data_IF_859115586610
#
_entry.id   IF_859115586610
#
_cell.length_a   1.000
_cell.length_b   1.000
_cell.length_c   1.000
_cell.angle_alpha   90.00
_cell.angle_beta   90.00
_cell.angle_gamma   90.00
#
_symmetry.space_group_name_H-M   'P 1'
#
loop_
_entity.id
_entity.type
_entity.pdbx_description
1 polymer ?
#
# COMPACT_ATOMS: atom_id res chain seq x y z
N UNK A 1 9.46 -33.00 32.26
CA UNK A 1 10.77 -32.63 33.44
C UNK A 1 11.62 -31.43 32.69
N UNK A 2 11.42 -29.99 32.63
CA UNK A 2 12.33 -29.40 32.08
C UNK A 2 13.96 -28.88 32.54
N UNK A 3 14.73 -28.62 32.06
CA UNK A 3 16.16 -28.63 32.00
C UNK A 3 16.46 -27.22 30.87
N UNK A 4 16.25 -26.02 31.28
CA UNK A 4 17.18 -24.93 30.29
C UNK A 4 17.88 -24.25 31.22
N UNK A 5 19.11 -24.80 30.78
CA UNK A 5 20.56 -23.63 31.26
C UNK A 5 20.52 -22.15 30.95
N UNK A 6 20.65 -21.67 31.86
CA UNK A 6 20.24 -20.36 31.90
C UNK A 6 22.11 -19.88 32.60
N UNK A 7 22.75 -19.22 31.32
CA UNK A 7 24.13 -18.75 31.43
C UNK A 7 23.91 -17.33 31.99
N UNK A 8 24.80 -17.12 33.17
CA UNK A 8 24.44 -15.74 34.13
C UNK A 8 25.86 -15.05 33.60
N UNK A 9 26.09 -13.85 33.21
CA UNK A 9 27.73 -13.23 33.35
C UNK A 9 27.69 -12.93 34.53
N UNK A 10 29.06 -13.21 35.58
CA UNK A 10 29.31 -13.20 36.44
C UNK A 10 30.11 -11.28 36.51
N UNK A 11 29.06 -10.48 37.58
CA UNK A 11 29.35 -9.37 37.49
C UNK A 11 30.32 -9.17 39.08
N UNK A 12 31.30 -8.79 39.28
CA UNK A 12 32.40 -8.81 40.46
C UNK A 12 31.64 -7.51 40.95
N UNK A 13 31.61 -7.51 42.71
CA UNK A 13 31.11 -6.64 43.42
C UNK A 13 32.09 -5.70 43.92
N UNK A 14 31.69 -4.11 43.81
CA UNK A 14 32.26 -3.45 44.83
C UNK A 14 31.26 -2.48 45.89
N UNK A 15 31.37 -3.02 47.33
CA UNK A 15 30.79 -2.68 48.36
C UNK A 15 30.44 -0.78 48.15
N UNK A 16 29.54 -0.15 48.49
CA UNK A 16 29.64 1.35 48.50
C UNK A 16 28.30 1.67 49.08
N UNK A 17 27.89 1.73 49.90
CA UNK A 17 26.78 1.92 50.57
C UNK A 17 26.15 3.39 50.91
N UNK A 18 25.49 3.95 50.10
CA UNK A 18 24.78 5.48 49.51
C UNK A 18 23.34 5.21 50.05
N UNK A 19 22.27 5.53 50.97
CA UNK A 19 21.22 5.73 51.00
C UNK A 19 20.38 6.73 50.38
N UNK A 20 19.50 5.96 49.38
CA UNK A 20 19.03 7.07 48.47
C UNK A 20 17.84 6.28 48.47
N UNK A 21 16.88 7.19 48.77
CA UNK A 21 15.26 7.27 49.27
C UNK A 21 14.92 7.33 47.69
N UNK A 22 14.39 6.14 47.37
CA UNK A 22 13.72 5.75 45.98
C UNK A 22 12.37 6.76 45.75
N UNK A 23 12.93 7.63 45.46
CA UNK A 23 12.05 8.65 43.97
C UNK A 23 11.50 7.90 43.26
N UNK A 24 10.24 6.41 43.64
CA UNK A 24 9.48 6.42 42.50
C UNK A 24 8.82 7.44 41.70
N UNK A 25 9.48 8.37 41.34
CA UNK A 25 8.75 8.77 39.83
C UNK A 25 8.47 8.36 38.69
N UNK A 26 7.08 7.76 38.67
CA UNK A 26 6.73 7.17 37.57
C UNK A 26 6.96 8.20 36.09
N UNK A 27 8.04 7.61 35.68
CA UNK A 27 8.01 7.72 34.08
C UNK A 27 7.23 7.71 33.39
N UNK A 28 5.95 8.43 33.51
CA UNK A 28 5.11 8.62 32.37
C UNK A 28 5.64 8.42 31.32
N UNK A 29 5.55 7.04 30.13
CA UNK A 29 6.32 7.02 29.19
C UNK A 29 4.79 8.09 28.14
N UNK A 30 5.50 9.11 27.95
CA UNK A 30 4.90 9.89 26.38
C UNK A 30 4.89 8.95 25.61
N UNK A 31 4.50 8.17 25.50
CA UNK A 31 4.41 7.38 24.04
C UNK A 31 3.59 8.56 23.03
N UNK A 32 4.54 8.87 22.18
CA UNK A 32 4.95 9.96 21.11
C UNK A 32 3.13 9.61 20.46
N UNK A 33 2.50 10.97 20.40
CA UNK A 33 1.16 10.95 19.92
C UNK A 33 1.11 10.32 18.54
N UNK A 34 0.55 8.84 17.84
CA UNK A 34 0.64 8.62 17.01
C UNK A 34 -1.24 9.27 16.27
N UNK A 35 -0.85 9.80 14.74
CA UNK A 35 -2.28 9.98 14.30
C UNK A 35 -2.94 9.62 13.32
N UNK A 36 -3.79 9.61 12.90
CA UNK A 36 -4.60 9.23 11.65
C UNK A 36 -4.61 10.34 10.50
N UNK A 37 -3.77 9.98 9.36
CA UNK A 37 -3.90 11.53 8.91
C UNK A 37 -5.26 11.08 7.31
N UNK A 38 -5.58 9.72 7.51
CA UNK A 38 -6.56 9.22 6.70
C UNK A 38 -7.64 9.87 6.72
N UNK A 39 -8.22 10.59 7.40
CA UNK A 39 -9.32 11.09 7.94
C UNK A 39 -9.66 12.94 8.06
N UNK A 40 -10.69 13.35 7.94
CA UNK A 40 -11.08 14.54 7.59
C UNK A 40 -9.83 15.72 8.43
N UNK A 41 -10.02 15.44 9.56
CA UNK A 41 -8.29 16.05 10.33
C UNK A 41 -7.39 14.74 10.82
N UNK A 42 -6.60 15.08 11.54
CA UNK A 42 -5.43 14.31 12.15
C UNK A 42 -5.80 13.76 13.12
N UNK A 43 -6.32 13.11 13.39
CA UNK A 43 -6.67 12.40 14.85
C UNK A 43 -5.91 11.68 15.69
N UNK A 44 -5.50 11.64 16.85
CA UNK A 44 -5.16 10.48 17.45
C UNK A 44 -5.79 9.23 17.79
N UNK A 45 -4.77 8.24 17.30
CA UNK A 45 -5.26 6.73 16.67
C UNK A 45 -6.66 6.20 18.48
N UNK A 46 -5.95 6.48 19.63
CA UNK A 46 -6.84 6.39 20.63
C UNK A 46 -8.05 7.14 21.06
N UNK A 47 -8.11 8.43 20.20
CA UNK A 47 -9.01 9.26 20.17
C UNK A 47 -10.18 9.02 18.86
N UNK A 48 -9.33 8.29 17.88
CA UNK A 48 -10.04 8.29 16.43
C UNK A 48 -11.48 7.39 16.83
N UNK A 49 -12.57 7.51 16.53
CA UNK A 49 -14.08 6.86 16.77
C UNK A 49 -14.35 5.85 15.91
N UNK A 50 -13.45 5.45 15.26
CA UNK A 50 -13.34 4.42 14.08
C UNK A 50 -12.22 3.07 14.51
N UNK A 51 -12.00 2.03 13.74
CA UNK A 51 -10.77 1.22 14.07
C UNK A 51 -9.74 1.35 13.58
N UNK A 52 -9.08 1.65 13.06
CA UNK A 52 -7.56 2.00 12.59
C UNK A 52 -6.45 1.52 13.31
N UNK A 53 -5.17 1.14 12.48
CA UNK A 53 -4.06 0.28 12.82
C UNK A 53 -2.74 1.19 12.23
N UNK A 54 -1.54 1.61 12.93
CA UNK A 54 -0.96 2.50 12.28
C UNK A 54 0.43 1.63 12.61
N UNK A 55 1.28 1.24 11.67
CA UNK A 55 2.89 0.96 10.88
C UNK A 55 3.68 1.94 10.93
N UNK A 56 4.41 2.43 11.70
CA UNK A 56 5.64 2.88 11.87
C UNK A 56 6.71 2.11 11.40
N UNK A 57 8.49 2.95 10.46
CA UNK A 57 8.83 2.03 10.06
C UNK A 57 9.71 1.13 11.11
N UNK A 58 9.24 1.54 12.48
CA UNK A 58 10.12 0.29 13.40
C UNK A 58 8.92 -1.26 13.44
N UNK A 59 8.00 -0.60 13.14
CA UNK A 59 6.89 -2.07 13.06
C UNK A 59 6.97 -2.67 11.77
N UNK A 60 7.73 -1.99 10.74
CA UNK A 60 7.54 -2.39 8.69
C UNK A 60 8.99 -3.16 8.95
N UNK A 61 9.93 -3.07 10.05
CA UNK A 61 11.30 -3.46 9.81
C UNK A 61 11.06 -4.74 10.47
N UNK A 62 10.49 -4.79 11.42
CA UNK A 62 9.80 -6.55 11.75
C UNK A 62 9.84 -7.54 10.46
N UNK A 63 9.16 -7.40 9.61
CA UNK A 63 8.78 -8.22 8.55
C UNK A 63 9.04 -7.68 7.31
N UNK A 64 9.57 -8.86 5.98
CA UNK A 64 9.84 -8.70 4.80
C UNK A 64 9.14 -8.05 3.60
N UNK A 65 7.89 -7.70 4.23
CA UNK A 65 7.19 -7.00 2.97
C UNK A 65 5.63 -6.40 3.80
N UNK A 66 5.26 -5.60 3.00
CA UNK A 66 4.72 -4.03 3.82
C UNK A 66 3.08 -5.71 4.49
N UNK A 67 2.75 -6.44 3.88
CA UNK A 67 1.15 -6.95 3.32
C UNK A 67 1.49 -8.09 5.12
N UNK A 68 2.59 -9.08 5.38
CA UNK A 68 3.17 -9.31 6.84
C UNK A 68 3.22 -8.37 7.56
N UNK A 69 3.52 -7.15 7.54
CA UNK A 69 3.64 -6.04 8.45
C UNK A 69 2.12 -5.68 8.52
N UNK A 70 1.20 -5.49 7.82
CA UNK A 70 -0.83 -5.22 7.49
C UNK A 70 -0.61 -5.87 8.38
N UNK A 71 -1.08 -7.58 8.71
CA UNK A 71 -1.36 -8.52 9.00
C UNK A 71 -1.37 -8.39 10.68
N UNK A 72 -0.21 -7.81 11.41
CA UNK A 72 -0.15 -7.26 12.63
C UNK A 72 -1.10 -6.53 13.13
N UNK A 73 -2.04 -5.92 12.34
CA UNK A 73 -3.01 -5.13 12.68
C UNK A 73 -4.44 -5.77 13.32
N UNK A 74 -5.02 -6.02 14.36
CA UNK A 74 -6.01 -6.74 14.70
C UNK A 74 -7.31 -6.72 13.71
N UNK A 75 -7.80 -8.05 13.22
CA UNK A 75 -9.00 -7.64 12.62
C UNK A 75 -8.62 -7.89 10.31
N UNK A 76 -7.19 -7.45 10.75
CA UNK A 76 -6.13 -8.27 9.29
C UNK A 76 -6.14 -9.24 8.91
N UNK A 77 -6.80 -10.19 8.23
CA UNK A 77 -6.08 -11.53 8.26
C UNK A 77 -5.58 -11.86 6.73
N UNK A 78 -4.82 -12.61 6.01
CA UNK A 78 -4.30 -13.08 5.03
C UNK A 78 -4.22 -14.72 4.43
N UNK A 79 -4.33 -14.56 2.95
CA UNK A 79 -3.89 -16.03 2.76
C UNK A 79 -2.09 -15.60 2.94
N UNK A 80 -1.72 -17.18 2.94
CA UNK A 80 -0.20 -17.49 2.61
C UNK A 80 -0.32 -18.83 0.91
N UNK A 81 0.88 -17.53 0.66
CA UNK A 81 1.45 -18.50 -0.69
C UNK A 81 2.08 -19.22 -0.42
N UNK A 82 2.22 -20.32 0.17
CA UNK A 82 2.70 -20.88 0.94
C UNK A 82 4.37 -19.78 1.43
N UNK A 83 4.48 -18.67 1.91
CA UNK A 83 5.17 -18.23 2.67
C UNK A 83 6.26 -16.91 1.48
N UNK A 84 6.09 -17.13 0.26
CA UNK A 84 6.25 -16.66 -1.30
C UNK A 84 5.86 -15.09 -1.22
N UNK A 85 6.74 -14.15 -2.06
CA UNK A 85 6.22 -13.03 -1.57
C UNK A 85 5.16 -12.44 -2.58
N UNK A 86 5.55 -13.47 -3.94
CA UNK A 86 4.67 -12.91 -5.01
C UNK A 86 2.95 -13.37 -4.64
N UNK A 87 2.54 -14.50 -4.00
CA UNK A 87 1.24 -14.46 -3.35
C UNK A 87 1.04 -14.19 -2.05
N UNK A 88 1.22 -12.88 -1.83
CA UNK A 88 1.08 -12.51 -0.45
C UNK A 88 0.12 -11.43 -0.68
N UNK A 89 -1.28 -11.55 0.32
CA UNK A 89 -3.16 -11.07 0.00
C UNK A 89 -2.80 -10.57 1.32
N UNK A 90 -4.12 -10.00 2.00
CA UNK A 90 -4.60 -9.74 3.20
C UNK A 90 -5.94 -9.43 2.76
N UNK A 91 -6.74 -9.69 3.81
CA UNK A 91 -8.64 -8.88 4.00
C UNK A 91 -8.63 -8.26 5.44
N UNK A 92 -9.43 -7.44 5.52
CA UNK A 92 -9.80 -6.70 6.41
C UNK A 92 -11.08 -7.14 6.59
N UNK A 93 -11.89 -7.40 7.95
CA UNK A 93 -13.25 -7.76 8.19
C UNK A 93 -14.05 -9.06 7.16
N UNK A 94 -13.01 -9.81 6.18
CA UNK A 94 -13.07 -10.71 5.38
C UNK A 94 -13.78 -10.05 4.24
N UNK A 95 -13.20 -8.71 4.09
CA UNK A 95 -12.85 -7.83 2.49
C UNK A 95 -11.67 -8.20 1.74
N UNK A 96 -11.56 -8.13 0.95
CA UNK A 96 -10.26 -7.69 -0.07
C UNK A 96 -9.57 -9.11 -0.94
N UNK A 97 -9.75 -10.00 -0.96
CA UNK A 97 -9.40 -11.38 -1.53
C UNK A 97 -9.78 -10.88 -3.19
N UNK A 98 -8.88 -10.70 -3.96
CA UNK A 98 -8.89 -10.63 -5.28
C UNK A 98 -9.69 -9.17 -6.05
N UNK A 99 -9.71 -8.45 -5.12
CA UNK A 99 -11.05 -7.44 -5.07
C UNK A 99 -10.01 -5.72 -5.13
N UNK A 100 -9.99 -4.93 -6.23
CA UNK A 100 -9.97 -3.80 -5.92
C UNK A 100 -11.14 -2.65 -5.19
N UNK A 101 -12.29 -3.62 -5.55
CA UNK A 101 -13.31 -2.75 -4.93
C UNK A 101 -13.82 -3.20 -3.41
N UNK A 102 -13.37 -3.84 -2.98
CA UNK A 102 -13.09 -3.84 -1.67
C UNK A 102 -12.84 -3.09 -0.18
N UNK A 103 -11.14 -3.22 -0.82
CA UNK A 103 -10.24 -2.69 0.02
C UNK A 103 -9.67 -1.42 -0.66
N UNK A 104 -9.31 -0.46 -1.09
CA UNK A 104 -8.88 0.86 -1.64
C UNK A 104 -7.07 0.77 -0.85
N UNK A 105 -6.22 0.48 -1.49
CA UNK A 105 -5.01 0.38 -1.27
C UNK A 105 -4.28 1.65 -1.79
N UNK A 106 -3.54 2.64 -0.98
CA UNK A 106 -2.88 3.82 -2.15
C UNK A 106 -1.43 3.83 -1.70
N UNK A 107 -0.49 4.34 -2.61
CA UNK A 107 0.68 4.65 -1.60
C UNK A 107 1.02 6.22 -2.27
N UNK A 108 0.91 7.11 -1.51
CA UNK A 108 1.36 8.67 -1.76
C UNK A 108 -0.36 9.29 -2.83
N UNK A 109 -1.57 8.76 -2.52
CA UNK A 109 -2.97 9.02 -3.26
C UNK A 109 -2.53 7.90 -4.78
N UNK A 110 -1.65 7.14 -5.00
CA UNK A 110 -2.07 6.33 -6.56
C UNK A 110 -2.44 4.95 -5.43
N UNK A 111 -3.51 4.60 -6.79
CA UNK A 111 -4.48 3.61 -6.19
C UNK A 111 -3.64 2.29 -6.86
N UNK A 112 -3.51 1.21 -5.78
CA UNK A 112 -2.32 -0.05 -6.13
C UNK A 112 -3.89 -0.87 -6.85
N UNK A 113 -2.94 -1.77 -7.98
CA UNK A 113 -4.50 -2.73 -8.37
C UNK A 113 -4.03 -4.36 -7.75
N UNK A 114 -4.61 -4.19 -6.96
CA UNK A 114 -4.64 -6.01 -6.00
C UNK A 114 -5.45 -7.16 -7.05
N UNK A 115 -6.29 -6.43 -7.73
CA UNK A 115 -6.69 -7.11 -9.04
C UNK A 115 -6.56 -7.86 -10.33
N UNK A 116 -4.84 -7.03 -10.74
CA UNK A 116 -4.37 -7.44 -11.81
C UNK A 116 -3.55 -9.11 -11.72
N UNK A 117 -3.17 -8.78 -10.63
CA UNK A 117 -2.54 -10.62 -10.21
C UNK A 117 -3.62 -11.58 -10.16
N UNK A 118 -5.29 -11.22 -10.17
CA UNK A 118 -5.55 -12.67 -9.80
C UNK A 118 -5.37 -13.78 -11.11
N UNK A 119 -5.39 -14.96 -10.68
CA UNK A 119 -4.73 -16.37 -10.51
C UNK A 119 -3.33 -16.84 -10.13
N UNK A 120 -2.48 -15.57 -9.39
CA UNK A 120 -1.02 -15.76 -9.07
C UNK A 120 -1.80 -15.34 -7.19
N UNK A 121 -2.01 -15.31 -6.68
CA UNK A 121 -2.45 -15.13 -5.09
C UNK A 121 -2.52 -13.67 -4.87
N UNK A 122 -1.86 -12.39 -5.70
CA UNK A 122 -1.05 -11.76 -5.89
C UNK A 122 -2.31 -9.91 -5.08
N UNK A 123 -2.00 -9.73 -4.62
CA UNK A 123 -1.93 -7.96 -4.13
C UNK A 123 -1.30 -6.49 -4.36
N UNK A 124 -0.77 -6.13 -4.12
CA UNK A 124 0.26 -5.09 -4.28
C UNK A 124 2.25 -5.29 -4.28
N UNK A 125 2.41 -4.07 -4.65
CA UNK A 125 3.91 -3.86 -4.64
C UNK A 125 4.34 -2.68 -3.93
N UNK A 126 5.43 -2.48 -3.12
CA UNK A 126 5.64 -1.39 -2.59
C UNK A 126 7.00 -2.11 -1.72
N UNK A 127 8.05 -1.26 -1.05
CA UNK A 127 9.24 -1.31 -0.49
C UNK A 127 8.90 -0.83 0.84
N UNK A 128 8.87 -1.62 1.58
CA UNK A 128 8.72 -0.97 3.12
C UNK A 128 9.60 -0.24 3.61
N UNK A 129 11.05 -0.44 2.75
CA UNK A 129 11.80 0.85 3.54
C UNK A 129 11.75 1.75 3.33
N UNK A 130 11.11 2.28 1.88
CA UNK A 130 10.64 3.44 1.66
C UNK A 130 9.51 4.19 2.19
N UNK A 131 8.64 3.29 3.38
CA UNK A 131 7.95 4.00 3.73
C UNK A 131 7.74 4.97 4.75
N UNK A 132 7.07 5.65 5.23
CA UNK A 132 7.06 6.47 6.73
C UNK A 132 6.49 5.76 7.25
N UNK A 133 5.20 5.86 6.93
CA UNK A 133 4.29 4.95 7.45
C UNK A 133 2.91 4.49 6.75
N UNK A 134 2.42 3.29 7.63
CA UNK A 134 1.27 2.38 6.57
C UNK A 134 -0.17 2.74 7.76
N UNK A 135 -1.12 3.21 7.00
CA UNK A 135 -2.30 3.26 8.03
C UNK A 135 -3.71 2.87 7.54
N UNK A 136 -3.89 1.56 8.22
CA UNK A 136 -5.40 0.65 7.64
C UNK A 136 -6.42 1.10 8.90
N UNK A 137 -7.29 1.78 8.16
CA UNK A 137 -8.65 2.48 8.14
C UNK A 137 -9.85 1.06 8.31
N UNK A 138 -10.18 0.38 9.10
CA UNK A 138 -11.09 -0.24 9.02
C UNK A 138 -12.88 0.09 8.73
N UNK A 139 -13.39 -0.46 7.81
CA UNK A 139 -14.93 -0.31 7.65
C UNK A 139 -14.95 0.51 6.73
N UNK A 140 -16.35 0.73 6.11
CA UNK A 140 -16.55 1.92 5.42
C UNK A 140 -16.10 3.77 5.33
N UNK A 141 -15.33 3.51 4.44
CA UNK A 141 -14.07 4.97 4.74
C UNK A 141 -14.10 5.41 3.11
N UNK A 142 -15.56 5.32 2.10
CA UNK A 142 -15.68 5.68 0.49
C UNK A 142 -15.82 7.01 0.84
N UNK A 143 -16.31 8.03 1.33
CA UNK A 143 -16.63 9.45 1.14
C UNK A 143 -15.76 10.09 0.90
N UNK A 144 -14.16 9.83 1.76
CA UNK A 144 -12.82 10.66 1.39
C UNK A 144 -12.17 9.86 0.55
N UNK A 145 -11.97 8.78 0.08
CA UNK A 145 -11.13 7.59 -0.44
C UNK A 145 -11.70 7.39 -1.64
N UNK A 146 -12.81 7.42 -1.78
CA UNK A 146 -13.78 7.34 -2.96
C UNK A 146 -14.46 5.46 -3.35
N UNK A 147 -15.16 5.77 -3.97
CA UNK A 147 -16.16 4.07 -4.20
C UNK A 147 -15.06 2.76 -4.21
N UNK A 148 -15.39 1.97 -3.35
CA UNK A 148 -14.64 0.43 -3.41
C UNK A 148 -14.17 0.56 -2.24
N UNK A 149 -14.37 1.61 -0.73
CA UNK A 149 -13.83 1.15 0.22
C UNK A 149 -14.78 0.58 1.58
N UNK A 150 -15.11 -0.47 1.24
CA UNK A 150 -16.43 -1.00 2.30
C UNK A 150 -15.48 -1.97 3.30
N UNK A 151 -14.99 -2.38 2.40
CA UNK A 151 -13.80 -2.99 3.91
C UNK A 151 -12.66 -2.25 4.59
N UNK A 152 -12.55 -1.01 4.18
CA UNK A 152 -11.49 -0.29 4.86
C UNK A 152 -10.35 0.35 3.44
N UNK A 153 -9.52 1.01 4.16
CA UNK A 153 -8.68 1.26 3.32
C UNK A 153 -7.17 1.42 4.11
N UNK A 154 -5.86 0.78 2.91
CA UNK A 154 -4.83 1.03 3.19
C UNK A 154 -4.28 2.66 2.55
N UNK A 155 -3.49 3.14 3.35
CA UNK A 155 -2.91 4.31 3.19
C UNK A 155 -1.48 4.52 3.58
N UNK A 156 -0.45 4.75 2.58
CA UNK A 156 0.98 4.38 2.68
C UNK A 156 1.68 5.97 2.07
N UNK A 157 2.45 6.34 2.79
CA UNK A 157 2.86 7.57 2.58
C UNK A 157 4.70 7.17 2.61
N UNK A 158 5.28 8.25 1.86
CA UNK A 158 6.36 8.17 1.52
C UNK A 158 7.34 9.06 2.36
N UNK A 159 8.51 8.52 2.39
CA UNK A 159 9.47 9.10 3.54
C UNK A 159 9.95 10.75 2.21
N UNK A 160 10.35 11.66 3.34
CA UNK A 160 10.94 12.55 2.46
C UNK A 160 12.66 12.40 3.32
N UNK A 161 13.30 13.27 2.67
CA UNK A 161 14.81 13.62 3.05
C UNK A 161 14.42 13.86 5.17
N UNK A 162 13.81 14.79 4.80
CA UNK A 162 13.28 14.56 6.60
C UNK A 162 13.45 13.73 7.57
N UNK A 163 12.74 12.76 7.33
CA UNK A 163 12.66 11.74 7.61
C UNK A 163 13.73 10.45 7.83
N UNK A 164 15.33 11.03 7.02
CA UNK A 164 16.36 9.80 7.29
C UNK A 164 17.30 11.38 8.19
N UNK A 165 17.19 12.45 7.97
CA UNK A 165 18.02 13.34 8.70
C UNK A 165 17.75 13.28 10.35
N UNK A 166 19.41 13.12 11.17
CA UNK A 166 19.15 13.08 12.47
C UNK A 166 19.35 14.74 12.67
N UNK A 167 18.63 15.33 13.83
CA UNK A 167 18.69 16.50 14.23
C UNK A 167 19.87 17.23 13.69
N UNK A 168 19.25 18.33 13.16
CA UNK A 168 20.83 19.31 13.36
C UNK A 168 22.05 18.87 12.01
N UNK A 169 21.15 18.16 11.35
CA UNK A 169 21.74 17.74 10.07
C UNK A 169 21.48 17.55 8.35
N UNK A 170 22.35 18.06 8.02
CA UNK A 170 21.33 19.01 6.67
C UNK A 170 21.72 17.58 5.05
N UNK A 171 22.78 16.87 5.41
CA UNK A 171 22.88 15.43 5.07
C UNK A 171 23.34 14.02 5.44
N UNK A 172 23.17 13.35 4.75
CA UNK A 172 23.14 12.06 4.76
C UNK A 172 23.12 10.53 4.12
N UNK A 173 24.09 9.64 4.51
CA UNK A 173 23.77 8.11 3.49
C UNK A 173 23.56 7.34 4.48
N UNK A 174 22.48 6.65 4.02
CA UNK A 174 21.90 5.18 4.95
C UNK A 174 22.70 3.56 3.64
N UNK A 175 23.15 2.53 4.27
CA UNK A 175 23.57 1.79 3.89
C UNK A 175 22.64 0.85 4.69
N UNK A 176 22.46 -0.82 4.29
CA UNK A 176 21.59 -1.56 4.86
C UNK A 176 21.76 -2.79 4.30
N UNK A 177 21.93 -3.48 5.25
CA UNK A 177 22.15 -5.09 4.65
C UNK A 177 20.82 -6.00 5.45
N UNK A 178 19.66 -7.09 4.77
CA UNK A 178 19.40 -8.06 5.23
C UNK A 178 19.33 -9.31 5.29
N UNK A 179 19.67 -9.99 6.17
CA UNK A 179 19.39 -11.45 5.69
C UNK A 179 18.88 -12.14 7.11
N UNK A 180 18.09 -13.25 6.29
CA UNK A 180 17.05 -13.89 7.14
C UNK A 180 17.90 -15.15 7.13
N UNK A 181 17.04 -16.30 8.12
CA UNK A 181 17.29 -17.73 7.62
C UNK A 181 16.25 -18.43 6.78
N UNK A 182 15.09 -18.06 6.54
CA UNK A 182 14.54 -18.61 5.28
C UNK A 182 15.05 -17.90 3.59
N UNK A 183 16.16 -18.19 3.54
CA UNK A 183 16.52 -17.42 2.14
C UNK A 183 16.25 -16.18 1.76
N UNK A 184 15.62 -14.81 2.56
CA UNK A 184 15.61 -13.23 2.09
C UNK A 184 16.96 -12.70 2.33
N UNK A 185 17.35 -12.07 1.37
CA UNK A 185 18.88 -11.15 1.47
C UNK A 185 18.15 -10.02 0.80
N UNK A 186 18.55 -8.50 1.08
CA UNK A 186 18.43 -7.76 0.64
C UNK A 186 19.83 -6.43 1.14
N UNK A 187 20.19 -5.62 0.18
CA UNK A 187 21.17 -4.42 -0.31
C UNK A 187 20.68 -3.29 0.07
N UNK A 188 20.57 -2.64 0.25
CA UNK A 188 19.92 -1.17 -0.13
C UNK A 188 20.90 0.24 0.77
N UNK A 189 20.97 0.98 -0.03
CA UNK A 189 20.90 2.71 0.67
C UNK A 189 20.51 3.99 0.46
N UNK A 190 20.42 4.85 0.74
CA UNK A 190 19.84 5.87 0.38
C UNK A 190 21.42 7.00 0.63
N UNK A 191 20.77 8.04 -0.41
CA UNK A 191 21.61 9.31 0.00
C UNK A 191 20.14 10.53 0.17
N UNK A 192 20.80 11.52 1.06
CA UNK A 192 19.53 12.33 1.86
C UNK A 192 20.17 13.56 2.06
N UNK A 193 19.25 14.84 1.44
CA UNK A 193 19.63 16.15 1.96
C UNK A 193 18.52 17.36 2.36
N UNK A 194 18.89 18.23 2.82
CA UNK A 194 18.15 19.34 2.66
C UNK A 194 19.02 20.80 2.82
N UNK A 195 18.53 21.70 2.13
CA UNK A 195 19.18 23.08 2.25
C UNK A 195 19.06 23.77 3.40
N UNK A 196 19.68 24.15 3.93
CA UNK A 196 19.66 25.26 4.82
C UNK A 196 19.26 26.58 4.54
N UNK A 197 19.82 27.33 3.20
CA UNK A 197 19.34 28.28 2.91
C UNK A 197 18.22 27.84 1.47
N UNK A 198 18.35 27.32 1.14
CA UNK A 198 17.67 27.13 -0.06
C UNK A 198 16.82 25.41 0.46
N UNK A 199 15.48 26.32 0.78
CA UNK A 199 14.52 25.01 0.93
C UNK A 199 14.15 23.88 0.76
N UNK A 200 14.76 23.43 -0.20
CA UNK A 200 14.84 22.40 -1.12
C UNK A 200 15.47 20.63 -0.59
N UNK A 201 14.76 19.81 -0.37
CA UNK A 201 15.01 18.45 0.05
C UNK A 201 15.18 17.82 -1.17
N UNK A 202 16.13 16.80 -0.93
CA UNK A 202 16.34 15.30 -2.02
C UNK A 202 16.49 13.90 -1.04
N UNK A 203 15.76 13.08 -1.77
CA UNK A 203 16.20 11.48 -1.22
C UNK A 203 16.30 10.73 -2.17
N UNK A 204 17.43 10.17 -2.61
CA UNK A 204 17.47 8.96 -3.25
C UNK A 204 17.45 8.25 -2.85
N UNK A 205 17.15 6.79 -3.35
CA UNK A 205 17.14 5.13 -2.38
C UNK A 205 17.49 4.75 -3.49
N UNK A 206 17.91 3.02 -3.36
CA UNK A 206 18.10 2.12 -4.08
C UNK A 206 17.92 0.73 -3.34
N UNK A 207 17.54 -0.63 -3.65
CA UNK A 207 17.51 -1.80 -3.32
C UNK A 207 17.35 -2.55 -4.19
N UNK A 208 18.33 -3.75 -3.82
CA UNK A 208 18.27 -5.01 -4.17
C UNK A 208 17.98 -5.87 -3.24
N UNK A 209 16.55 -6.83 -4.04
CA UNK A 209 16.36 -7.85 -2.56
C UNK A 209 16.39 -9.15 -3.37
N UNK A 210 16.27 -10.61 -2.72
CA UNK A 210 16.33 -11.81 -3.50
C UNK A 210 15.37 -12.52 -2.60
N UNK A 211 14.59 -13.95 -2.15
CA UNK A 211 13.89 -14.30 -1.87
C UNK A 211 14.17 -16.01 -2.83
N UNK A 212 15.27 -16.67 -1.91
CA UNK A 212 15.10 -18.02 -2.04
C UNK A 212 13.94 -18.93 -1.89
N UNK A 213 13.92 -20.25 -1.77
CA UNK A 213 13.05 -21.64 -1.06
C UNK A 213 12.66 -21.15 0.27
N UNK A 214 11.39 -21.47 0.58
CA UNK A 214 10.70 -21.17 1.57
C UNK A 214 10.69 -22.30 2.55
N UNK A 215 11.10 -22.66 3.60
CA UNK A 215 11.27 -23.50 4.19
C UNK A 215 9.70 -23.36 5.18
N UNK A 216 9.14 -24.83 5.20
CA UNK A 216 7.80 -24.27 6.54
C UNK A 216 7.99 -24.33 7.93
N UNK A 217 7.13 -24.15 8.87
CA UNK A 217 7.12 -24.15 9.80
C UNK A 217 6.75 -25.57 10.25
N UNK A 218 7.64 -26.55 11.04
CA UNK A 218 7.34 -28.04 11.53
C UNK A 218 5.75 -28.25 11.92
N UNK A 219 5.29 -29.43 11.65
CA UNK A 219 3.91 -29.64 12.22
C UNK A 219 2.52 -29.08 11.82
N UNK A 220 3.07 -27.98 10.61
CA UNK A 220 1.81 -27.28 10.13
C UNK A 220 0.75 -28.37 9.30
N UNK A 221 -0.13 -27.81 8.92
CA UNK A 221 -1.42 -28.91 8.30
C UNK A 221 -0.96 -28.42 6.61
N UNK A 222 -0.50 -29.51 5.89
CA UNK A 222 0.63 -29.75 5.30
C UNK A 222 -0.61 -30.10 3.72
N UNK A 223 -0.65 -29.67 2.81
CA UNK A 223 -1.46 -29.50 1.99
C UNK A 223 -1.09 -31.19 0.75
N UNK A 224 -0.16 -31.03 0.85
CA UNK A 224 0.59 -32.59 0.27
C UNK A 224 1.73 -33.33 1.41
N UNK A 225 2.21 -34.25 1.43
CA UNK A 225 2.55 -35.22 1.68
C UNK A 225 3.85 -35.27 1.22
N UNK A 226 4.75 -35.16 2.23
CA UNK A 226 6.58 -34.73 2.09
C UNK A 226 7.06 -33.14 1.34
N UNK A 227 5.89 -32.22 1.88
CA UNK A 227 6.14 -31.34 1.17
C UNK A 227 6.61 -29.71 2.12
N UNK A 228 7.93 -30.35 2.71
CA UNK A 228 8.93 -29.41 3.88
C UNK A 228 8.92 -27.64 3.29
N UNK A 229 9.07 -27.27 1.99
CA UNK A 229 9.70 -26.74 1.34
C UNK A 229 8.85 -26.13 0.12
N UNK A 230 8.33 -24.52 -0.36
CA UNK A 230 8.36 -24.11 -1.56
C UNK A 230 9.75 -23.32 -2.53
N UNK A 231 9.56 -24.20 -3.58
CA UNK A 231 10.28 -23.51 -4.25
C UNK A 231 10.17 -22.18 -4.52
N UNK A 232 11.31 -20.98 -5.01
CA UNK A 232 10.70 -19.81 -4.59
C UNK A 232 12.45 -18.78 -5.37
N UNK A 233 12.35 -18.27 -6.43
CA UNK A 233 13.44 -17.37 -6.82
C UNK A 233 12.68 -15.86 -7.45
N UNK A 234 12.63 -15.10 -6.72
CA UNK A 234 12.35 -13.47 -6.99
C UNK A 234 13.65 -12.45 -6.44
N UNK A 235 13.44 -12.10 -7.39
CA UNK A 235 14.80 -11.07 -7.78
C UNK A 235 14.01 -9.72 -7.55
N UNK A 236 14.29 -8.64 -6.83
CA UNK A 236 13.48 -7.04 -6.70
C UNK A 236 14.41 -6.21 -6.68
N UNK A 237 14.44 -5.43 -7.96
CA UNK A 237 15.06 -3.80 -7.90
C UNK A 237 13.85 -2.95 -7.12
N UNK A 238 14.38 -2.02 -6.45
CA UNK A 238 13.79 -0.98 -6.13
C UNK A 238 14.70 0.24 -6.00
N UNK A 239 13.70 1.18 -7.27
CA UNK A 239 14.42 2.72 -6.99
C UNK A 239 13.41 3.16 -6.56
N UNK A 240 14.15 4.81 -5.71
CA UNK A 240 12.81 5.34 -5.15
C UNK A 240 13.66 6.94 -5.00
N UNK A 241 12.89 8.22 -5.98
CA UNK A 241 13.70 9.28 -6.11
C UNK A 241 12.63 10.29 -5.64
N UNK A 242 12.70 11.25 -4.28
CA UNK A 242 11.51 12.17 -3.89
C UNK A 242 12.73 13.74 -4.03
N UNK A 243 12.02 14.76 -4.46
CA UNK A 243 12.16 16.04 -4.39
C UNK A 243 11.11 16.64 -3.61
N UNK A 244 11.50 17.99 -2.72
CA UNK A 244 10.70 18.76 -2.29
C UNK A 244 10.85 20.48 -1.66
N UNK A 245 10.10 21.17 -1.62
CA UNK A 245 10.16 22.23 -1.58
C UNK A 245 9.53 22.73 -0.34
N UNK A 246 9.89 23.41 0.71
CA UNK A 246 9.29 24.13 1.44
C UNK A 246 9.49 25.54 1.35
N UNK A 247 8.29 26.78 0.64
CA UNK A 247 8.28 27.83 0.70
C UNK A 247 7.26 28.88 1.34
N UNK A 248 7.56 29.24 2.67
CA UNK A 248 6.72 29.68 3.39
C UNK A 248 5.47 29.20 3.81
N UNK A 249 4.22 29.16 3.19
CA UNK A 249 2.63 27.96 3.51
C UNK A 249 2.63 27.34 2.45
N UNK A 250 3.79 27.46 1.39
CA UNK A 250 3.77 26.23 0.30
C UNK A 250 4.92 25.21 0.47
N UNK A 251 4.41 23.30 0.51
CA UNK A 251 5.41 22.60 0.35
C UNK A 251 4.87 22.10 -1.09
N UNK A 252 5.47 21.83 -1.95
CA UNK A 252 5.46 20.92 -3.23
C UNK A 252 6.60 20.31 -2.66
N UNK A 253 6.38 19.01 -3.77
CA UNK A 253 6.67 17.91 -3.91
C UNK A 253 6.98 16.87 -5.17
N UNK A 254 8.14 16.74 -5.72
CA UNK A 254 7.73 15.22 -6.80
C UNK A 254 8.67 13.94 -6.22
N UNK A 255 7.62 12.68 -6.31
CA UNK A 255 8.34 11.88 -6.48
C UNK A 255 8.33 10.74 -7.67
N UNK A 256 9.36 10.20 -7.81
CA UNK A 256 9.10 8.94 -8.53
C UNK A 256 9.90 7.48 -8.15
N UNK A 257 8.75 5.92 -8.20
CA UNK A 257 9.35 5.45 -7.68
C UNK A 257 8.74 4.08 -8.95
N UNK A 258 9.87 3.11 -8.55
CA UNK A 258 10.40 2.40 -9.60
C UNK A 258 10.19 1.06 -9.28
N UNK A 259 9.87 -0.25 -9.31
CA UNK A 259 10.02 -1.60 -8.45
C UNK A 259 9.66 -2.60 -9.97
N UNK A 260 10.86 -3.32 -10.12
CA UNK A 260 10.78 -4.51 -10.71
C UNK A 260 11.22 -6.05 -10.16
N UNK A 261 10.03 -7.09 -10.35
CA UNK A 261 10.66 -8.32 -9.74
C UNK A 261 10.46 -9.39 -10.71
N UNK A 262 11.72 -9.94 -11.15
CA UNK A 262 11.87 -11.14 -11.93
C UNK A 262 11.81 -12.37 -10.68
N UNK A 263 10.56 -12.70 -11.01
CA UNK A 263 10.25 -14.40 -10.39
C UNK A 263 10.59 -15.25 -11.45
N UNK A 264 10.79 -16.81 -10.76
CA UNK A 264 10.77 -17.78 -10.81
C UNK A 264 10.22 -18.72 -9.63
N UNK A 265 8.73 -19.38 -9.89
CA UNK A 265 8.28 -19.58 -8.91
C UNK A 265 7.13 -20.66 -9.57
N UNK A 266 6.69 -21.70 -8.12
CA UNK A 266 5.68 -22.33 -8.88
C UNK A 266 4.56 -22.06 -8.92
N UNK A 267 3.32 -22.59 -9.77
CA UNK A 267 2.18 -22.02 -10.30
C UNK A 267 1.53 -22.54 -8.94
N UNK A 268 0.56 -21.64 -8.61
CA UNK A 268 -0.41 -21.69 -7.32
C UNK A 268 -1.78 -21.61 -8.36
N UNK A 269 -2.26 -23.31 -8.43
CA UNK A 269 -3.73 -23.19 -8.16
C UNK A 269 -4.24 -23.09 -6.86
N UNK A 270 -5.48 -22.61 -6.91
CA UNK A 270 -6.13 -22.39 -5.74
C UNK A 270 -6.53 -23.64 -4.63
N UNK A 271 -5.96 -24.95 -5.07
CA UNK A 271 -6.19 -26.00 -4.43
C UNK A 271 -5.16 -27.20 -4.70
N UNK A 272 -4.16 -26.91 -5.36
CA UNK A 272 -2.87 -27.74 -5.92
C UNK A 272 -1.47 -27.41 -5.86
N UNK A 273 -0.55 -27.69 -5.54
CA UNK A 273 0.73 -27.44 -6.14
C UNK A 273 0.93 -28.62 -6.89
N UNK A 274 0.64 -28.58 -8.10
CA UNK A 274 1.79 -29.33 -9.12
C UNK A 274 3.48 -29.15 -9.24
N UNK A 275 3.99 -30.24 -8.78
CA UNK A 275 5.29 -30.13 -8.57
C UNK A 275 5.97 -30.11 -10.22
N UNK A 276 5.34 -30.16 -10.92
CA UNK A 276 6.13 -29.50 -12.39
C UNK A 276 5.82 -28.36 -13.33
N UNK A 277 4.89 -27.58 -12.68
CA UNK A 277 4.27 -26.66 -12.90
C UNK A 277 4.63 -25.05 -12.37
N UNK A 278 6.01 -24.85 -12.94
CA UNK A 278 6.91 -23.42 -13.21
C UNK A 278 6.06 -22.06 -13.73
N UNK A 279 5.90 -20.77 -13.02
CA UNK A 279 5.54 -19.87 -13.68
C UNK A 279 7.10 -18.85 -13.62
N UNK A 280 7.31 -18.43 -14.25
CA UNK A 280 8.74 -17.43 -14.71
C UNK A 280 7.83 -15.80 -15.59
N UNK A 281 8.27 -14.41 -14.59
CA UNK A 281 7.39 -13.48 -14.69
C UNK A 281 8.41 -12.12 -14.66
N UNK A 282 7.75 -11.62 -14.77
CA UNK A 282 8.16 -9.90 -14.79
C UNK A 282 7.11 -8.83 -14.28
N UNK A 283 6.96 -8.40 -13.11
CA UNK A 283 6.50 -7.30 -12.90
C UNK A 283 7.00 -6.31 -12.51
N UNK A 284 6.44 -4.89 -13.00
CA UNK A 284 6.54 -3.75 -12.28
C UNK A 284 5.64 -2.83 -12.07
N UNK A 285 6.18 -1.69 -11.28
CA UNK A 285 5.22 -0.75 -10.71
C UNK A 285 6.39 0.49 -10.77
N UNK A 286 5.61 1.32 -11.63
CA UNK A 286 5.98 2.84 -11.71
C UNK A 286 5.07 3.87 -11.08
N UNK A 287 5.74 4.81 -10.61
CA UNK A 287 4.70 6.02 -10.25
C UNK A 287 5.42 7.13 -9.97
N UNK A 288 4.88 8.22 -10.48
CA UNK A 288 5.44 9.76 -10.86
C UNK A 288 4.26 10.23 -9.69
N UNK A 289 4.52 11.27 -8.76
CA UNK A 289 3.46 11.71 -7.81
C UNK A 289 3.79 13.42 -8.15
N UNK A 290 3.13 14.14 -8.08
CA UNK A 290 3.24 15.40 -8.05
C UNK A 290 2.42 15.91 -6.70
N UNK A 291 3.10 16.65 -5.94
CA UNK A 291 2.22 16.68 -4.34
C UNK A 291 2.26 18.34 -3.75
N UNK A 292 1.35 19.39 -4.28
CA UNK A 292 1.15 20.66 -3.37
C UNK A 292 0.27 20.77 -2.53
N UNK A 293 0.97 21.18 -1.53
CA UNK A 293 0.01 21.38 0.00
C UNK A 293 0.16 22.77 0.47
N UNK A 294 -0.91 23.56 0.69
CA UNK A 294 -1.17 24.85 0.86
C UNK A 294 -1.40 25.69 2.25
N UNK A 295 -0.82 25.74 3.21
CA UNK A 295 -1.44 25.55 4.55
C UNK A 295 -1.22 26.74 5.14
N UNK A 296 -1.71 28.33 4.76
CA UNK A 296 -1.87 29.62 5.83
C UNK A 296 -1.99 29.38 6.97
N UNK A 297 -1.96 30.37 7.80
CA UNK A 297 -2.41 30.98 8.97
C UNK A 297 -3.76 30.85 8.90
N UNK A 298 -4.63 30.61 8.06
CA UNK A 298 -6.04 30.63 8.02
C UNK A 298 -6.41 29.68 8.44
N UNK A 299 -7.15 29.33 9.32
CA UNK A 299 -7.81 27.80 9.63
C UNK A 299 -9.39 27.48 8.98
N UNK A 300 -9.48 28.12 7.29
CA UNK A 300 -10.29 27.99 6.56
C UNK A 300 -9.47 27.02 5.39
N UNK A 301 -8.34 27.01 5.29
CA UNK A 301 -7.08 26.96 4.07
C UNK A 301 -6.52 26.02 5.07
N UNK A 302 -7.15 24.33 4.77
CA UNK A 302 -5.51 23.72 4.61
C UNK A 302 -5.50 23.02 3.06
N UNK A 303 -5.20 23.17 2.18
CA UNK A 303 -5.19 22.67 0.55
C UNK A 303 -4.43 21.91 0.47
N UNK A 304 -4.41 20.74 -0.36
CA UNK A 304 -4.03 19.26 -0.84
C UNK A 304 -4.40 19.45 -2.15
N UNK A 305 -3.24 19.35 -3.04
CA UNK A 305 -2.97 18.55 -4.55
C UNK A 305 -2.56 17.90 -4.58
N UNK A 306 -2.97 16.36 -5.76
CA UNK A 306 -2.17 15.77 -5.91
C UNK A 306 -2.45 15.68 -7.41
N UNK A 307 -1.31 15.05 -7.94
CA UNK A 307 -1.65 14.72 -9.50
C UNK A 307 -0.48 13.52 -9.92
N UNK A 308 -0.81 12.48 -10.45
CA UNK A 308 0.12 11.20 -10.73
C UNK A 308 -0.19 10.46 -11.90
N UNK A 309 0.74 9.54 -12.26
CA UNK A 309 0.86 9.47 -13.30
C UNK A 309 1.32 7.58 -12.76
N UNK A 310 0.79 6.26 -12.70
CA UNK A 310 1.08 4.99 -12.55
C UNK A 310 1.05 4.59 -13.39
N UNK A 311 2.12 2.88 -14.03
CA UNK A 311 1.53 1.92 -14.74
C UNK A 311 2.24 0.95 -13.78
N UNK A 312 1.48 -0.48 -14.14
CA UNK A 312 1.37 -1.47 -13.46
C UNK A 312 1.44 -2.78 -14.43
N UNK A 313 2.55 -3.49 -14.38
CA UNK A 313 2.85 -4.07 -15.68
C UNK A 313 2.60 -5.74 -15.11
N UNK A 314 2.49 -7.14 -15.12
CA UNK A 314 2.96 -8.80 -14.52
C UNK A 314 2.55 -8.78 -15.75
N UNK A 315 3.91 -9.98 -16.56
CA UNK A 315 4.14 -10.30 -17.87
C UNK A 315 4.41 -12.02 -17.02
N UNK A 316 4.04 -12.88 -17.17
CA UNK A 316 4.22 -14.16 -16.86
C UNK A 316 3.81 -15.48 -17.91
N UNK A 317 4.47 -16.48 -17.82
CA UNK A 317 4.25 -17.81 -18.27
C UNK A 317 5.03 -19.21 -17.91
N UNK A 318 4.03 -20.42 -18.37
CA UNK A 318 4.51 -21.45 -17.67
C UNK A 318 5.04 -22.48 -19.03
N UNK A 319 5.67 -23.55 -19.17
CA UNK A 319 5.89 -24.23 -20.33
C UNK A 319 5.26 -25.33 -19.45
N UNK A 320 3.94 -26.12 -20.05
CA UNK A 320 3.52 -27.45 -19.66
C UNK A 320 4.33 -28.26 -20.51
N UNK A 321 4.43 -29.65 -19.78
CA UNK A 321 5.38 -30.76 -19.80
C UNK A 321 4.51 -31.47 -20.74
N UNK A 322 3.30 -31.28 -20.47
CA UNK A 322 2.20 -32.28 -21.37
C UNK A 322 2.07 -31.17 -22.92
N UNK A 323 1.63 -31.71 -23.86
CA UNK A 323 1.86 -31.53 -25.31
C UNK A 323 1.05 -30.24 -25.70
N UNK A 324 0.69 -29.40 -24.71
CA UNK A 324 -0.44 -28.30 -24.43
C UNK A 324 0.40 -26.76 -24.51
N UNK A 325 1.84 -26.88 -25.25
CA UNK A 325 2.13 -25.34 -25.80
C UNK A 325 2.96 -25.16 -24.46
N UNK A 326 3.05 -23.52 -24.96
CA UNK A 326 4.11 -22.33 -24.28
C UNK A 326 2.74 -21.48 -23.80
N UNK A 327 2.49 -20.38 -22.61
CA UNK A 327 1.43 -19.67 -21.95
C UNK A 327 2.21 -18.49 -21.87
N UNK A 328 1.80 -17.60 -22.42
CA UNK A 328 1.57 -16.39 -21.92
C UNK A 328 0.69 -15.32 -21.54
N UNK A 329 0.71 -14.76 -20.20
CA UNK A 329 -0.26 -13.82 -19.58
C UNK A 329 0.59 -12.64 -19.54
N UNK A 330 -0.56 -11.48 -19.94
CA UNK A 330 0.36 -10.13 -19.41
C UNK A 330 -0.82 -9.15 -19.09
N UNK A 331 -0.72 -8.77 -17.77
CA UNK A 331 -1.71 -7.82 -17.17
C UNK A 331 -1.18 -5.90 -17.15
N UNK A 332 -2.07 -5.39 -17.36
CA UNK A 332 -1.21 -3.96 -17.28
C UNK A 332 -2.38 -3.14 -17.17
N UNK A 333 -2.17 -2.45 -16.48
CA UNK A 333 -2.96 -1.03 -15.38
C UNK A 333 -2.22 0.30 -15.57
N UNK A 334 -2.92 1.37 -16.61
CA UNK A 334 -2.04 2.41 -16.67
C UNK A 334 -2.96 3.61 -16.06
N UNK A 335 -2.72 3.89 -14.99
CA UNK A 335 -3.91 5.07 -14.28
C UNK A 335 -3.22 6.72 -14.13
N UNK A 336 -4.17 7.48 -14.08
CA UNK A 336 -3.74 8.64 -14.61
C UNK A 336 -4.69 9.56 -13.16
N UNK A 337 -4.51 10.41 -12.52
CA UNK A 337 -5.10 10.92 -11.63
C UNK A 337 -5.10 12.46 -10.58
N UNK A 338 -6.10 12.95 -10.73
CA UNK A 338 -6.21 14.22 -10.10
C UNK A 338 -6.66 13.99 -8.64
N UNK A 339 -6.56 14.68 -7.64
CA UNK A 339 -7.24 14.94 -6.05
C UNK A 339 -7.51 16.24 -5.55
N UNK A 340 -8.05 17.16 -5.23
CA UNK A 340 -8.19 18.32 -4.72
C UNK A 340 -9.25 18.21 -3.59
N UNK A 341 -8.40 18.77 -2.30
CA UNK A 341 -9.11 18.37 -1.27
C UNK A 341 -8.73 19.64 -0.49
N UNK A 342 -9.32 20.69 0.19
CA UNK A 342 -9.28 21.39 1.10
C UNK A 342 -10.02 21.12 2.85
N UNK A 343 -9.32 21.15 3.84
CA UNK A 343 -9.67 21.28 5.12
C UNK A 343 -10.05 22.50 5.74
N UNK A 344 -11.18 23.03 6.15
CA UNK A 344 -11.78 24.06 7.18
C UNK A 344 -12.11 23.80 8.58
N UNK A 345 -11.63 24.71 9.17
CA UNK A 345 -11.52 24.62 10.60
C UNK A 345 -12.38 25.92 11.21
N UNK A 346 -13.38 25.98 11.88
CA UNK A 346 -14.40 26.62 12.12
C UNK A 346 -15.69 26.36 13.55
N UNK A 347 -15.93 27.81 14.21
CA UNK A 347 -16.46 27.17 15.43
C UNK A 347 -18.18 27.51 14.84
N UNK A 348 -19.16 27.31 15.10
CA UNK A 348 -20.77 27.63 15.24
C UNK A 348 -20.92 27.45 16.42
N UNK A 349 -20.59 28.35 17.26
CA UNK A 349 -21.26 28.59 18.49
C UNK A 349 -20.11 27.25 19.54
N UNK A 350 -21.10 26.82 20.13
CA UNK A 350 -20.42 25.54 20.82
C UNK A 350 -20.18 24.65 19.85
N UNK A 351 -19.97 24.91 19.16
CA UNK A 351 -19.47 23.30 17.83
C UNK A 351 -18.51 23.86 17.32
N UNK A 352 -17.18 22.98 17.49
CA UNK A 352 -16.30 23.21 16.82
C UNK A 352 -16.36 22.34 15.22
N UNK A 353 -16.25 22.66 14.02
CA UNK A 353 -16.05 22.03 12.86
C UNK A 353 -15.17 21.89 12.43
N UNK A 354 -14.72 20.38 11.65
CA UNK A 354 -13.66 20.29 10.76
C UNK A 354 -14.11 19.55 9.22
N UNK A 355 -14.13 20.64 8.37
CA UNK A 355 -15.21 20.21 6.94
C UNK A 355 -13.88 20.09 6.20
N UNK A 356 -13.67 18.80 5.86
CA UNK A 356 -13.27 18.44 4.46
C UNK A 356 -13.93 18.52 3.19
N UNK A 357 -13.88 19.15 1.81
CA UNK A 357 -14.40 19.25 1.10
C UNK A 357 -13.44 19.28 -0.05
N UNK A 358 -13.95 18.82 -1.33
CA UNK A 358 -12.58 18.34 -2.79
C UNK A 358 -13.42 17.20 -3.60
N UNK A 359 -12.69 16.86 -4.78
CA UNK A 359 -12.95 16.22 -5.73
C UNK A 359 -11.61 15.57 -6.40
N UNK A 360 -12.08 14.58 -6.98
CA UNK A 360 -11.09 13.60 -6.97
C UNK A 360 -11.01 13.00 -9.23
N UNK A 361 -10.40 12.75 -9.91
CA UNK A 361 -10.64 12.44 -11.09
C UNK A 361 -9.50 11.16 -11.00
N UNK A 362 -9.76 9.87 -11.57
CA UNK A 362 -8.88 8.99 -12.43
C UNK A 362 -9.41 8.79 -13.73
N UNK A 363 -8.21 8.25 -14.64
CA UNK A 363 -8.32 7.62 -15.79
C UNK A 363 -7.69 6.68 -15.77
N UNK A 364 -8.46 5.48 -15.41
CA UNK A 364 -7.56 4.10 -15.79
C UNK A 364 -7.71 3.61 -17.31
N UNK A 365 -6.73 2.97 -17.55
CA UNK A 365 -6.98 1.82 -18.58
C UNK A 365 -6.25 0.18 -18.11
N UNK A 366 -6.57 -0.62 -18.26
CA UNK A 366 -6.49 -2.10 -18.02
C UNK A 366 -6.18 -2.77 -19.64
N UNK A 367 -5.57 -3.55 -19.34
CA UNK A 367 -5.61 -4.87 -20.28
C UNK A 367 -5.12 -5.87 -20.03
N UNK A 368 -5.65 -7.18 -20.26
CA UNK A 368 -4.93 -8.40 -20.19
C UNK A 368 -4.98 -9.38 -20.99
N UNK A 369 -4.10 -10.13 -21.49
CA UNK A 369 -3.83 -10.60 -22.34
C UNK A 369 -2.99 -12.22 -22.46
N UNK A 370 -3.91 -12.85 -22.77
CA UNK A 370 -3.39 -14.34 -23.12
C UNK A 370 -3.47 -15.24 -24.01
N UNK A 371 -1.71 -15.44 -24.15
CA UNK A 371 -1.19 -15.96 -25.87
C UNK A 371 -1.34 -17.45 -25.44
N UNK A 372 -1.58 -18.46 -26.45
CA UNK A 372 -1.26 -19.87 -25.95
C UNK A 372 -0.39 -19.85 -27.47
N UNK A 373 0.63 -21.05 -27.75
CA UNK A 373 1.28 -21.16 -28.40
C UNK A 373 1.18 -19.89 -29.58
N UNK A 374 1.87 -18.69 -29.18
CA UNK A 374 1.59 -17.49 -30.11
C UNK A 374 0.67 -17.56 -30.73
N UNK A 375 -0.57 -17.53 -30.17
CA UNK A 375 -1.89 -17.29 -30.57
C UNK A 375 -2.83 -16.79 -29.64
N UNK A 376 -3.24 -15.52 -29.88
CA UNK A 376 -4.19 -14.73 -28.77
C UNK A 376 -5.16 -15.54 -28.56
N UNK A 377 -5.25 -15.36 -26.90
CA UNK A 377 -6.71 -16.73 -27.18
C UNK A 377 -8.07 -15.66 -26.82
N UNK A 378 -9.18 -15.73 -26.86
CA UNK A 378 -10.81 -15.05 -26.62
C UNK A 378 -11.00 -15.31 -25.39
N UNK A 379 -9.77 -15.63 -24.42
CA UNK A 379 -9.77 -15.66 -23.05
C UNK A 379 -9.07 -14.50 -22.55
N UNK A 380 -8.56 -13.59 -23.64
CA UNK A 380 -8.10 -12.29 -23.20
C UNK A 380 -9.44 -11.54 -22.61
N UNK A 381 -9.10 -10.42 -21.90
CA UNK A 381 -9.71 -9.45 -21.53
C UNK A 381 -9.57 -8.40 -22.89
N UNK A 382 -10.82 -7.56 -23.38
CA UNK A 382 -10.75 -6.32 -24.17
C UNK A 382 -9.85 -5.43 -23.23
N UNK A 383 -8.75 -4.45 -23.62
CA UNK A 383 -8.41 -3.20 -23.28
C UNK A 383 -9.63 -2.32 -22.87
N UNK A 384 -9.88 -2.01 -21.66
CA UNK A 384 -10.89 -1.68 -20.95
C UNK A 384 -10.80 -0.29 -20.50
N UNK A 385 -11.24 1.40 -20.45
CA UNK A 385 -10.68 2.29 -20.49
C UNK A 385 -11.81 2.59 -19.16
N UNK A 386 -11.48 3.30 -18.13
CA UNK A 386 -12.75 4.08 -17.21
C UNK A 386 -12.07 5.23 -16.74
N UNK A 387 -13.10 6.04 -16.80
CA UNK A 387 -13.19 7.54 -16.44
C UNK A 387 -14.19 7.65 -15.36
N UNK A 388 -13.58 8.20 -13.89
CA UNK A 388 -14.11 7.86 -12.78
C UNK A 388 -13.86 9.53 -11.95
N UNK A 389 -14.63 10.30 -11.48
CA UNK A 389 -15.55 11.65 -10.98
C UNK A 389 -15.54 11.65 -9.98
N UNK A 390 -15.32 12.00 -8.94
CA UNK A 390 -15.50 12.08 -7.49
C UNK A 390 -15.39 13.64 -6.91
N UNK A 391 -17.02 13.84 -6.50
CA UNK A 391 -16.79 15.06 -5.07
C UNK A 391 -17.69 14.51 -4.05
N UNK A 392 -16.85 15.19 -3.38
CA UNK A 392 -16.85 15.15 -1.86
C UNK A 392 -17.02 15.83 -0.89
N UNK A 393 -17.55 15.92 0.41
CA UNK A 393 -17.90 16.77 1.63
C UNK A 393 -17.96 16.01 2.88
N UNK A 394 -18.05 16.49 3.39
CA UNK A 394 -17.53 15.57 5.21
C UNK A 394 -16.84 16.39 6.43
N UNK A 395 -18.26 16.58 7.15
CA UNK A 395 -17.82 17.45 8.30
C UNK A 395 -17.66 16.73 9.47
N UNK A 396 -16.98 17.12 10.30
CA UNK A 396 -16.63 16.45 12.04
C UNK A 396 -16.94 17.44 12.42
N UNK A 397 -17.83 17.20 13.32
CA UNK A 397 -18.60 18.31 14.40
C UNK A 397 -18.04 17.65 15.76
N UNK A 398 -17.89 18.77 16.51
CA UNK A 398 -17.22 18.38 17.73
C UNK A 398 -18.51 19.53 18.65
N UNK A 399 -19.16 17.89 19.24
CA UNK A 399 -20.19 18.67 20.44
C UNK A 399 -19.58 19.04 21.31
N UNK A 400 -18.73 18.09 22.06
CA UNK A 400 -18.00 17.79 23.29
C UNK A 400 -17.19 17.20 23.44
N UNK A 401 -15.96 17.08 24.32
CA UNK A 401 -14.94 16.32 24.16
C UNK A 401 -15.05 14.88 23.79
N UNK A 402 -15.80 14.05 24.07
CA UNK A 402 -16.19 12.80 24.07
C UNK A 402 -17.63 12.79 23.04
N UNK A 403 -17.95 13.96 22.52
CA UNK A 403 -19.02 13.12 21.59
C UNK A 403 -18.90 14.26 20.02
N UNK A 404 -18.40 12.97 18.83
CA UNK A 404 -18.28 13.54 17.50
C UNK A 404 -19.04 13.16 16.83
N UNK A 405 -19.89 14.36 15.80
CA UNK A 405 -20.41 13.66 14.91
C UNK A 405 -20.03 13.54 13.33
N UNK A 406 -20.23 12.34 12.57
CA UNK A 406 -19.57 13.04 11.38
C UNK A 406 -20.58 12.62 10.03
N UNK A 407 -20.99 14.07 9.44
CA UNK A 407 -21.90 14.04 8.67
C UNK A 407 -21.01 13.94 7.02
N UNK A 408 -21.21 13.09 6.30
CA UNK A 408 -20.32 13.16 4.87
C UNK A 408 -20.98 12.89 3.57
N UNK A 409 -20.78 13.21 2.28
CA UNK A 409 -21.45 12.56 1.45
C UNK A 409 -20.85 12.89 0.18
N UNK A 410 -21.08 11.80 -0.50
CA UNK A 410 -19.98 11.60 -1.84
C UNK A 410 -20.98 11.15 -2.96
N UNK A 411 -20.85 11.99 -3.89
CA UNK A 411 -21.04 12.03 -5.43
C UNK A 411 -20.04 11.23 -6.68
N UNK A 412 -20.55 10.00 -7.01
CA UNK A 412 -19.66 9.48 -8.32
C UNK A 412 -19.87 9.31 -9.26
N UNK A 413 -19.56 9.38 -10.83
CA UNK A 413 -19.77 9.44 -11.68
C UNK A 413 -18.93 8.80 -12.75
N UNK A 414 -19.15 7.29 -13.12
CA UNK A 414 -18.15 6.11 -14.18
C UNK A 414 -18.51 6.65 -16.07
N UNK A 415 -17.75 6.42 -16.16
CA UNK A 415 -17.90 6.35 -17.80
C UNK A 415 -16.74 5.23 -18.08
N UNK A 416 -17.69 3.69 -18.38
CA UNK A 416 -16.54 3.13 -18.91
C UNK A 416 -16.32 2.99 -20.39
N UNK A 417 -15.22 2.40 -21.16
CA UNK A 417 -15.45 2.15 -22.65
C UNK A 417 -14.67 0.82 -22.70
N UNK A 418 -14.86 0.24 -23.67
CA UNK A 418 -14.15 -0.67 -24.37
C UNK A 418 -13.59 -1.28 -25.63
N UNK A 419 -12.47 -0.92 -25.89
CA UNK A 419 -11.55 -0.83 -27.21
C UNK A 419 -11.90 -2.18 -27.62
N UNK A 420 -12.83 -2.34 -28.31
CA UNK A 420 -13.25 -3.01 -29.31
C UNK A 420 -12.39 -3.53 -30.94
N UNK A 421 -11.15 -3.59 -30.91
CA UNK A 421 -10.12 -3.95 -32.28
C UNK A 421 -9.45 -5.24 -31.91
N UNK A 422 -9.70 -6.21 -31.58
CA UNK A 422 -8.75 -7.43 -31.42
C UNK A 422 -8.92 -8.65 -31.95
N UNK A 423 -10.34 -9.06 -32.70
CA UNK A 423 -11.21 -10.08 -33.39
C UNK A 423 -11.72 -9.39 -34.13
N UNK A 424 -10.89 -9.25 -35.71
CA UNK A 424 -12.05 -9.13 -36.61
C UNK A 424 -12.29 -10.59 -37.31
N UNK A 425 -13.54 -10.95 -36.61
CA UNK A 425 -14.83 -11.76 -37.03
C UNK A 425 -16.12 -11.65 -36.12
N UNK A 426 -16.87 -10.98 -36.94
CA UNK A 426 -18.16 -11.59 -36.96
C UNK A 426 -19.39 -11.51 -35.58
N UNK A 427 -18.92 -10.19 -34.80
CA UNK A 427 -19.40 -9.91 -33.53
C UNK A 427 -19.74 -8.31 -33.26
N UNK A 428 -19.85 -7.80 -35.23
CA UNK A 428 -20.16 -6.33 -35.22
C UNK A 428 -21.76 -5.99 -34.64
N UNK A 429 -22.66 -7.18 -35.03
CA UNK A 429 -24.33 -6.98 -34.91
C UNK A 429 -24.54 -7.63 -33.69
N UNK A 430 -23.63 -7.76 -32.73
CA UNK A 430 -24.45 -8.08 -31.26
C UNK A 430 -24.18 -6.81 -30.46
N UNK A 431 -22.75 -6.46 -30.49
CA UNK A 431 -22.40 -5.11 -29.79
C UNK A 431 -23.11 -3.58 -29.92
N UNK A 432 -23.80 -3.26 -30.92
CA UNK A 432 -25.02 -2.51 -30.57
C UNK A 432 -26.29 -2.13 -30.21
N UNK A 433 -26.41 -3.00 -29.32
CA UNK A 433 -26.85 -3.58 -28.40
C UNK A 433 -26.28 -3.35 -26.64
N UNK A 434 -26.94 -2.04 -26.50
CA UNK A 434 -26.40 -1.86 -24.55
C UNK A 434 -25.30 -0.75 -24.44
N UNK A 435 -25.43 0.44 -24.59
CA UNK A 435 -24.83 1.71 -23.40
C UNK A 435 -25.34 1.24 -22.21
N UNK A 436 -24.81 0.42 -21.53
CA UNK A 436 -25.75 0.28 -20.38
C UNK A 436 -26.13 1.47 -19.34
N UNK A 437 -26.83 1.43 -18.49
CA UNK A 437 -27.37 3.19 -18.41
C UNK A 437 -26.12 3.01 -16.92
N UNK A 438 -25.93 4.86 -16.80
CA UNK A 438 -25.63 5.06 -15.96
C UNK A 438 -25.79 5.01 -14.75
N UNK A 439 -24.56 4.33 -13.79
CA UNK A 439 -25.12 4.18 -12.45
C UNK A 439 -24.10 5.37 -11.72
N UNK A 440 -24.81 6.60 -11.03
CA UNK A 440 -24.76 7.47 -9.79
C UNK A 440 -24.88 6.66 -8.87
N UNK A 441 -23.55 6.76 -8.11
CA UNK A 441 -23.77 6.21 -7.16
C UNK A 441 -24.05 7.24 -5.59
N UNK A 442 -25.14 7.49 -4.83
CA UNK A 442 -25.03 8.60 -3.57
C UNK A 442 -24.76 7.35 -2.45
N UNK A 443 -23.50 7.59 -1.76
CA UNK A 443 -23.58 7.34 -0.15
C UNK A 443 -23.51 8.11 0.67
N UNK A 444 -24.46 8.01 1.16
CA UNK A 444 -24.73 8.78 2.12
C UNK A 444 -24.58 8.32 3.73
N UNK A 445 -23.72 9.02 4.46
CA UNK A 445 -23.08 8.24 5.71
C UNK A 445 -23.74 9.70 6.94
N UNK A 446 -24.42 9.12 7.98
CA UNK A 446 -25.05 9.50 8.91
C UNK A 446 -24.08 9.69 10.39
#
# INVERSE_FOLDING_TARGET
>A
MKKQILLVPLAIGAIGGVNAAENNATKSQDLGQIVVQATVSAVDNLKYAGSAGILTPKDMKAKTNVIDSIMQIPGVDGSMDMGRQIGRQFQIRGFGYQSDERVIIKQDGVRRSAGMYSNMISSFRTDSDILKRVEVIKGASSVLHGSGAIGGIVNMQTKSASDYLSEGKSVGLMLGQRLESNNMHSTRGAVYGKGEEIPIDVLLYGKRASYGNVKFADGGTHYAPDYDKSFNNEHIDTGFFKIGANLDDHRISFSAFDYDENLHTMWQTLWQNDADLFVSGNLSQRDYVFDWNFTPQSPLVDMSFKAYKSRAEYKRGYKDQQPTGTLDYANKDDRKGLEIKNISEFDTGFLNHSFAFGGDYEKRQEDATYILNGVLSDFASFPNEYNSYGLFAQDLIRLHDDLELTLGGRYDRFDRDIKGNRLNLKIRDFLRARRLPIRSSINLRF
#
